data_IF_291942751204
#
_entry.id   IF_291942751204
#
_cell.length_a   1.000
_cell.length_b   1.000
_cell.length_c   1.000
_cell.angle_alpha   90.00
_cell.angle_beta   90.00
_cell.angle_gamma   90.00
#
_symmetry.space_group_name_H-M   'P 1'
#
loop_
_entity.id
_entity.type
_entity.pdbx_description
1 polymer ?
#
# COMPACT_ATOMS: atom_id res chain seq x y z
N UNK A 1 2.34 -9.20 16.56
CA UNK A 1 1.28 -10.08 15.99
C UNK A 1 0.28 -9.25 14.75
N UNK A 2 0.81 -9.19 13.73
CA UNK A 2 0.11 -8.33 12.30
C UNK A 2 -0.88 -9.21 11.85
N UNK A 3 -1.89 -8.94 12.39
CA UNK A 3 -3.10 -9.25 11.36
C UNK A 3 -3.78 -8.32 11.02
N UNK A 4 -3.65 -7.34 10.60
CA UNK A 4 -4.52 -6.35 10.18
C UNK A 4 -4.04 -5.72 8.39
N UNK A 5 -3.48 -6.61 7.87
CA UNK A 5 -3.64 -7.02 5.95
C UNK A 5 -4.34 -7.54 6.02
N UNK A 6 -4.85 -8.39 6.25
CA UNK A 6 -5.60 -9.31 6.28
C UNK A 6 -6.52 -9.88 6.54
N UNK A 7 -7.47 -8.80 6.98
CA UNK A 7 -8.70 -8.91 7.30
C UNK A 7 -9.47 -7.56 6.77
N UNK A 8 -9.06 -6.77 5.94
CA UNK A 8 -9.63 -5.57 4.55
C UNK A 8 -9.98 -6.17 3.81
N UNK A 9 -11.33 -5.75 3.44
CA UNK A 9 -11.98 -6.14 2.05
C UNK A 9 -10.90 -5.91 0.72
N UNK A 10 -10.84 -5.33 1.20
CA UNK A 10 -9.42 -3.90 0.14
C UNK A 10 -8.45 -4.78 0.27
N UNK A 11 -8.09 -6.39 0.57
CA UNK A 11 -7.19 -6.73 0.20
C UNK A 11 -7.03 -7.43 -1.19
N UNK A 12 -8.27 -7.92 -1.54
CA UNK A 12 -8.39 -8.42 -2.52
C UNK A 12 -8.49 -7.68 -3.87
N UNK A 13 -7.64 -6.66 -3.38
CA UNK A 13 -7.78 -5.94 -4.85
C UNK A 13 -5.64 -5.67 -4.62
N UNK A 14 -4.89 -6.07 -3.98
CA UNK A 14 -3.73 -6.08 -4.23
C UNK A 14 -3.11 -7.05 -4.62
N UNK A 15 -3.64 -8.37 -4.93
CA UNK A 15 -2.81 -9.07 -5.71
C UNK A 15 -2.56 -10.44 -4.64
N UNK A 16 -2.87 -10.31 -3.39
CA UNK A 16 -2.64 -11.46 -2.73
C UNK A 16 -3.79 -11.92 -1.94
N UNK A 17 -4.59 -12.94 -2.70
CA UNK A 17 -6.13 -13.63 -2.69
C UNK A 17 -6.32 -14.71 -1.53
N UNK A 18 -5.15 -14.64 -0.62
CA UNK A 18 -4.96 -15.52 0.02
C UNK A 18 -4.69 -15.07 1.69
N UNK A 19 -5.44 -15.38 3.02
CA UNK A 19 -4.81 -14.74 4.17
C UNK A 19 -3.74 -15.76 4.09
N UNK A 20 -2.55 -15.59 4.84
CA UNK A 20 -1.48 -15.89 4.82
C UNK A 20 -1.32 -16.54 5.62
N UNK A 21 -0.76 -17.86 5.62
CA UNK A 21 -1.04 -18.35 6.53
C UNK A 21 0.20 -18.74 8.10
N UNK A 22 1.22 -18.83 8.87
CA UNK A 22 1.37 -18.75 9.56
C UNK A 22 3.04 -18.13 8.97
N UNK A 23 3.56 -19.34 8.16
CA UNK A 23 4.77 -19.22 7.36
C UNK A 23 5.05 -17.95 6.66
N UNK A 24 3.60 -17.93 5.78
CA UNK A 24 3.77 -16.30 5.16
C UNK A 24 3.95 -15.23 6.01
N UNK A 25 3.07 -15.28 7.10
CA UNK A 25 3.57 -14.14 7.92
C UNK A 25 4.67 -13.90 8.70
N UNK A 26 5.36 -14.90 8.82
CA UNK A 26 6.83 -15.04 9.28
C UNK A 26 7.69 -14.62 8.05
N UNK A 27 7.48 -15.05 7.36
CA UNK A 27 8.41 -14.63 5.94
C UNK A 27 8.33 -13.14 6.07
N UNK A 28 7.08 -12.27 5.85
CA UNK A 28 6.95 -11.09 5.89
C UNK A 28 7.72 -10.21 7.30
N UNK A 29 7.27 -11.15 8.23
CA UNK A 29 7.95 -10.40 9.46
C UNK A 29 9.64 -10.31 9.40
N UNK A 30 10.23 -11.22 8.90
CA UNK A 30 11.67 -11.08 8.78
C UNK A 30 11.96 -10.25 7.24
N UNK A 31 11.30 -10.32 6.07
CA UNK A 31 11.09 -9.59 5.01
C UNK A 31 11.40 -7.77 5.61
N UNK A 32 10.11 -7.52 6.56
CA UNK A 32 10.34 -6.15 6.97
C UNK A 32 11.57 -6.33 8.35
N UNK A 33 12.03 -6.91 8.54
CA UNK A 33 13.21 -6.83 9.84
C UNK A 33 14.40 -6.77 9.10
N UNK A 34 14.68 -7.10 7.77
CA UNK A 34 15.71 -6.97 7.17
C UNK A 34 16.13 -5.87 6.49
N UNK A 35 17.27 -4.79 6.70
CA UNK A 35 17.59 -3.21 6.79
C UNK A 35 17.91 -3.32 5.02
N UNK A 36 18.78 -4.37 4.63
CA UNK A 36 19.09 -4.59 3.07
C UNK A 36 17.99 -4.82 2.03
N UNK A 37 16.43 -4.83 2.40
CA UNK A 37 15.48 -4.81 1.39
C UNK A 37 15.50 -3.31 1.04
N UNK A 38 14.98 -3.55 -0.61
CA UNK A 38 14.12 -2.49 -1.04
C UNK A 38 12.55 -2.11 -0.75
N UNK A 39 12.43 -2.00 0.28
CA UNK A 39 10.91 -2.09 1.02
C UNK A 39 11.39 -0.88 2.35
N UNK A 40 10.11 -0.25 2.61
CA UNK A 40 10.11 0.20 4.15
C UNK A 40 8.64 0.32 4.64
N UNK A 41 8.31 0.14 5.52
CA UNK A 41 7.03 -0.01 5.49
C UNK A 41 6.60 1.36 6.86
N UNK A 42 5.17 1.70 6.98
CA UNK A 42 4.22 2.08 8.45
C UNK A 42 3.36 1.87 8.72
N UNK A 43 3.47 1.52 9.99
CA UNK A 43 2.06 0.63 10.24
C UNK A 43 1.37 1.88 11.46
N UNK A 44 -0.23 2.07 11.18
CA UNK A 44 -0.91 2.28 12.39
C UNK A 44 -1.44 1.11 13.30
N UNK A 45 -1.05 1.75 14.42
CA UNK A 45 -1.47 0.82 16.16
C UNK A 45 -2.52 1.67 16.63
N UNK A 46 -3.45 1.13 17.31
CA UNK A 46 -4.49 1.08 18.42
C UNK A 46 -4.07 1.02 19.57
N UNK A 47 -3.53 2.08 20.07
CA UNK A 47 -2.54 1.77 21.68
C UNK A 47 -4.06 1.09 22.31
N UNK A 48 -5.03 0.91 22.41
CA UNK A 48 -5.87 0.93 23.29
C UNK A 48 -6.16 -0.89 22.86
N UNK A 49 -6.54 -0.93 22.00
CA UNK A 49 -6.46 -2.49 21.46
C UNK A 49 -5.18 -2.93 21.30
N UNK A 50 -3.89 -2.50 21.15
CA UNK A 50 -2.70 -3.05 21.26
C UNK A 50 -2.97 -3.62 19.22
N UNK A 51 -3.78 -3.46 18.77
CA UNK A 51 -3.96 -3.58 17.06
C UNK A 51 -3.51 -2.68 16.18
N UNK A 52 -2.28 -3.53 15.18
CA UNK A 52 -2.31 -2.98 13.98
C UNK A 52 -3.57 -2.57 13.15
N UNK A 53 -3.57 -1.23 12.75
CA UNK A 53 -5.05 -0.72 12.27
C UNK A 53 -5.25 -0.12 10.95
N UNK A 54 -3.83 -0.34 9.91
CA UNK A 54 -3.52 -0.14 8.92
C UNK A 54 -1.93 -0.01 8.63
N UNK A 55 -1.87 -0.48 7.44
CA UNK A 55 -0.16 -0.48 6.86
C UNK A 55 0.05 0.12 5.84
N UNK A 56 1.27 0.76 5.18
CA UNK A 56 1.31 1.42 3.75
C UNK A 56 2.81 0.74 3.99
N UNK A 57 2.86 -0.07 2.64
CA UNK A 57 4.02 -0.75 1.77
C UNK A 57 4.79 0.50 0.68
N UNK A 58 6.08 0.16 0.73
CA UNK A 58 6.78 1.05 -0.30
C UNK A 58 8.14 0.12 -0.47
N UNK A 59 8.49 0.03 -1.86
CA UNK A 59 8.92 -0.93 -2.51
C UNK A 59 9.33 -0.11 -3.67
N UNK A 60 11.19 -0.70 -3.63
CA UNK A 60 11.79 0.42 -4.58
C UNK A 60 13.19 -0.55 -5.53
N UNK A 61 13.48 0.03 -6.19
CA UNK A 61 14.92 -0.66 -6.90
C UNK A 61 16.06 0.59 -6.49
N UNK A 62 17.19 0.16 -6.13
CA UNK A 62 18.50 1.19 -5.49
C UNK A 62 19.79 1.16 -6.66
N UNK A 63 19.42 0.37 -8.09
CA UNK A 63 19.97 0.88 -8.97
C UNK A 63 19.03 1.01 -10.06
N UNK A 64 19.63 1.63 -11.35
CA UNK A 64 19.10 2.03 -12.65
C UNK A 64 17.84 2.92 -12.65
N UNK A 65 17.67 3.26 -13.49
CA UNK A 65 16.82 4.34 -14.47
C UNK A 65 15.73 4.41 -13.59
N UNK A 66 15.24 3.92 -12.49
CA UNK A 66 13.78 3.47 -11.92
C UNK A 66 14.54 4.22 -10.59
N UNK A 67 15.70 3.94 -10.07
CA UNK A 67 15.98 4.46 -8.33
C UNK A 67 15.25 5.61 -7.89
N UNK A 68 14.65 6.28 -8.95
CA UNK A 68 13.78 7.75 -8.43
C UNK A 68 12.64 7.53 -8.21
N UNK A 69 12.20 6.07 -8.10
CA UNK A 69 10.68 6.10 -7.91
C UNK A 69 10.25 5.33 -6.38
N UNK A 70 9.91 5.48 -6.25
CA UNK A 70 8.87 4.16 -5.08
C UNK A 70 7.42 4.09 -5.48
N UNK A 71 7.25 2.92 -5.86
CA UNK A 71 5.72 1.97 -5.60
C UNK A 71 5.26 1.97 -4.43
N UNK A 72 4.01 2.36 -3.76
CA UNK A 72 3.16 2.54 -2.49
C UNK A 72 1.76 1.45 -2.54
N UNK A 73 1.74 0.65 -1.61
CA UNK A 73 0.59 0.38 -1.37
C UNK A 73 -0.05 0.27 0.13
N UNK A 74 -1.18 0.28 1.08
CA UNK A 74 -1.91 0.50 1.44
C UNK A 74 -3.12 -0.16 1.97
N UNK A 75 -3.42 -0.12 3.29
CA UNK A 75 -4.42 -0.99 3.68
C UNK A 75 -5.20 -0.16 5.28
N UNK A 76 -6.31 -0.31 5.21
CA UNK A 76 -6.92 0.48 6.34
C UNK A 76 -7.51 -0.88 6.79
N UNK A 77 -7.66 -1.56 8.00
CA UNK A 77 -8.98 -1.98 8.40
C UNK A 77 -10.36 -1.40 8.34
N UNK A 78 -11.11 -2.33 8.37
CA UNK A 78 -12.92 -1.66 7.84
C UNK A 78 -13.49 -0.86 8.88
N UNK A 79 -12.79 -1.51 10.18
CA UNK A 79 -13.62 -0.98 11.31
C UNK A 79 -12.76 0.59 11.71
N UNK A 80 -11.98 0.49 11.09
CA UNK A 80 -11.00 2.26 10.90
C UNK A 80 -10.70 2.80 9.97
N UNK A 81 -11.58 2.32 8.64
CA UNK A 81 -12.07 3.75 7.52
C UNK A 81 -12.16 4.84 8.07
N UNK A 82 -12.37 5.87 7.19
CA UNK A 82 -12.98 7.10 7.22
C UNK A 82 -12.80 8.06 8.19
N UNK A 83 -11.82 7.41 9.24
CA UNK A 83 -10.65 8.15 10.69
C UNK A 83 -9.70 8.69 10.03
N UNK A 84 -9.27 8.88 8.80
CA UNK A 84 -8.23 9.62 8.36
C UNK A 84 -7.08 9.31 8.79
N UNK A 85 -6.91 7.63 8.96
CA UNK A 85 -5.75 7.13 9.38
C UNK A 85 -4.49 6.56 8.09
N UNK A 86 -5.71 6.18 6.93
CA UNK A 86 -5.15 6.44 5.83
C UNK A 86 -4.17 7.56 5.42
N UNK A 87 -4.88 8.59 5.30
CA UNK A 87 -4.13 10.00 5.04
C UNK A 87 -2.82 10.71 5.81
N UNK A 88 -2.78 9.92 7.20
CA UNK A 88 -1.36 10.05 8.09
C UNK A 88 -0.91 9.03 7.75
N UNK A 89 -0.95 8.03 7.56
CA UNK A 89 0.06 6.87 6.82
C UNK A 89 0.71 7.24 5.49
N UNK A 90 -0.18 8.03 4.52
CA UNK A 90 0.25 8.40 3.16
C UNK A 90 1.38 9.76 3.69
N UNK A 91 0.88 10.48 4.30
CA UNK A 91 1.29 11.66 4.38
C UNK A 91 2.68 11.49 5.00
N UNK A 92 3.22 10.43 5.72
CA UNK A 92 4.13 10.09 7.05
C UNK A 92 5.24 9.55 5.91
N UNK A 93 4.77 8.55 4.99
CA UNK A 93 5.71 7.95 3.75
C UNK A 93 5.91 8.26 2.79
N UNK A 94 5.32 9.26 2.59
CA UNK A 94 5.35 10.72 1.43
C UNK A 94 7.33 11.42 2.04
N UNK A 95 6.81 11.76 2.96
CA UNK A 95 7.47 12.60 3.93
C UNK A 95 8.79 11.94 4.20
N UNK A 96 8.79 10.57 4.59
CA UNK A 96 10.11 9.94 4.74
C UNK A 96 10.73 9.31 2.94
N UNK A 97 9.81 9.45 1.97
CA UNK A 97 10.07 8.61 0.79
C UNK A 97 10.79 9.93 0.32
N UNK A 98 10.43 11.66 0.04
CA UNK A 98 11.41 12.37 0.42
C UNK A 98 12.95 12.70 0.74
N UNK A 99 12.52 12.53 2.25
CA UNK A 99 13.62 12.55 3.17
C UNK A 99 14.40 11.67 2.64
N UNK A 100 14.35 10.51 1.89
CA UNK A 100 15.29 9.23 1.23
C UNK A 100 15.89 9.69 -0.29
N UNK A 101 15.36 11.15 -0.56
CA UNK A 101 15.90 11.57 -2.05
C UNK A 101 14.97 10.67 -2.77
N UNK A 102 14.00 9.86 -2.80
CA UNK A 102 13.15 9.39 -3.93
C UNK A 102 12.14 10.96 -4.47
N UNK A 103 12.11 10.56 -5.80
CA UNK A 103 11.44 12.21 -6.55
C UNK A 103 9.78 11.79 -7.32
N UNK A 104 9.75 10.60 -7.42
CA UNK A 104 8.57 10.08 -7.41
C UNK A 104 8.22 9.13 -6.41
N UNK A 105 6.40 9.12 -6.74
CA UNK A 105 6.12 7.99 -5.94
C UNK A 105 4.74 7.46 -6.81
N UNK A 106 4.45 6.12 -6.94
CA UNK A 106 3.98 5.29 -8.03
C UNK A 106 2.61 4.94 -6.54
N UNK A 107 0.98 4.83 -7.51
CA UNK A 107 0.68 3.25 -7.40
C UNK A 107 0.20 2.86 -8.01
N UNK A 108 -0.98 1.76 -7.96
CA UNK A 108 -1.72 1.04 -8.88
C UNK A 108 -3.03 0.59 -7.96
N UNK A 109 -4.38 0.93 -8.13
CA UNK A 109 -4.99 0.55 -7.57
C UNK A 109 -6.23 0.13 -8.54
N UNK A 110 -7.20 -0.96 -7.99
CA UNK A 110 -8.46 -1.01 -8.81
C UNK A 110 -9.64 0.22 -8.59
N UNK A 111 -10.33 0.30 -10.03
CA UNK A 111 -10.97 1.31 -10.32
C UNK A 111 -12.34 1.07 -9.15
N UNK A 112 -12.44 -0.22 -8.84
CA UNK A 112 -13.85 0.06 -7.62
C UNK A 112 -13.67 0.03 -6.28
N UNK A 113 -12.27 0.11 -5.93
CA UNK A 113 -11.72 0.52 -4.89
C UNK A 113 -12.10 2.41 -4.79
N UNK A 114 -12.92 2.34 -4.29
CA UNK A 114 -13.04 4.14 -4.78
C UNK A 114 -12.44 4.97 -3.62
N UNK A 115 -12.22 4.15 -2.20
CA UNK A 115 -11.80 4.44 -0.68
C UNK A 115 -10.42 5.09 -1.33
N UNK A 116 -9.71 4.00 -1.84
CA UNK A 116 -8.18 4.28 -2.05
C UNK A 116 -7.69 5.17 -3.53
N UNK A 117 -8.36 5.30 -4.78
CA UNK A 117 -7.65 6.47 -5.64
C UNK A 117 -8.54 7.92 -4.87
N UNK A 118 -8.99 8.16 -4.45
CA UNK A 118 -9.55 9.21 -3.64
C UNK A 118 -8.89 9.59 -2.62
N UNK A 119 -7.91 8.60 -1.64
CA UNK A 119 -7.21 8.83 -0.41
C UNK A 119 -5.69 9.35 -1.32
N UNK A 120 -5.64 8.71 -2.40
CA UNK A 120 -4.60 9.04 -3.53
C UNK A 120 -4.67 10.61 -3.92
N UNK A 121 -5.31 10.82 -4.64
CA UNK A 121 -5.82 12.43 -5.20
C UNK A 121 -6.26 12.88 -4.02
N UNK A 122 -6.01 13.16 -3.07
CA UNK A 122 -6.68 13.89 -1.51
C UNK A 122 -5.11 14.06 -1.62
N UNK A 123 -4.24 13.28 -1.65
CA UNK A 123 -2.82 13.23 -1.15
C UNK A 123 -1.87 13.83 -2.54
N UNK A 124 -2.56 14.61 -3.20
CA UNK A 124 -1.51 15.42 -4.25
C UNK A 124 -1.06 14.24 -5.45
N UNK A 125 -1.83 12.88 -5.58
CA UNK A 125 -1.62 11.58 -6.63
C UNK A 125 -2.35 12.61 -8.27
N UNK A 126 -2.37 12.18 -8.98
CA UNK A 126 -2.32 12.21 -10.19
C UNK A 126 -3.03 10.98 -10.72
N UNK A 127 -4.20 10.83 -11.39
CA UNK A 127 -4.69 9.29 -12.62
C UNK A 127 -3.46 9.91 -13.39
N UNK A 128 -2.33 8.71 -13.89
CA UNK A 128 -1.75 8.94 -15.14
C UNK A 128 -2.14 7.80 -16.26
N UNK A 129 -3.10 6.98 -15.77
CA UNK A 129 -3.16 6.12 -16.99
C UNK A 129 -4.53 4.44 -16.28
N UNK A 130 -4.79 4.08 -16.97
CA UNK A 130 -5.97 3.35 -16.54
C UNK A 130 -5.27 1.62 -17.62
N UNK A 131 -5.61 0.62 -16.91
CA UNK A 131 -4.90 -0.41 -17.55
C UNK A 131 -5.79 -1.70 -17.04
N UNK A 132 -6.65 -1.96 -18.50
CA UNK A 132 -7.60 -2.62 -18.44
C UNK A 132 -7.06 -4.43 -18.12
N UNK A 133 -8.28 -4.80 -17.15
CA UNK A 133 -8.26 -6.42 -16.86
C UNK A 133 -6.51 -6.25 -16.44
N UNK A 134 -6.55 -5.86 -15.71
CA UNK A 134 -5.45 -5.63 -14.66
C UNK A 134 -5.23 -6.69 -13.68
N UNK A 135 -5.90 -6.38 -13.09
CA UNK A 135 -6.59 -7.44 -11.75
C UNK A 135 -7.47 -8.84 -12.02
N UNK A 136 -7.03 -10.10 -11.64
CA UNK A 136 -7.97 -10.74 -11.66
C UNK A 136 -8.69 -11.18 -9.83
N UNK A 137 -9.49 -11.17 -10.00
CA UNK A 137 -10.47 -11.63 -8.54
C UNK A 137 -10.48 -13.16 -8.23
N UNK A 138 -10.94 -13.24 -6.58
CA UNK A 138 -11.00 -14.49 -6.49
C UNK A 138 -11.98 -15.36 -7.20
N UNK A 139 -13.02 -14.51 -7.60
CA UNK A 139 -14.60 -15.01 -7.96
C UNK A 139 -14.18 -14.81 -9.84
N UNK A 140 -13.18 -14.75 -9.77
CA UNK A 140 -12.32 -15.07 -11.57
C UNK A 140 -13.24 -13.39 -12.39
N UNK A 141 -13.31 -12.22 -12.09
CA UNK A 141 -13.72 -10.98 -12.59
C UNK A 141 -12.38 -10.99 -13.05
N UNK A 142 -11.52 -10.02 -14.02
CA UNK A 142 -11.00 -9.11 -14.18
C UNK A 142 -11.38 -7.92 -14.09
N UNK A 143 -10.77 -6.75 -13.54
CA UNK A 143 -10.80 -5.77 -12.87
C UNK A 143 -9.82 -4.98 -13.51
N UNK A 144 -10.42 -3.47 -14.04
CA UNK A 144 -9.42 -2.60 -14.00
C UNK A 144 -8.58 -1.92 -13.04
N UNK A 145 -7.84 -1.10 -13.60
CA UNK A 145 -6.93 -0.22 -12.18
C UNK A 145 -6.67 1.25 -13.07
N UNK A 146 -6.18 2.40 -12.24
CA UNK A 146 -5.72 3.05 -11.83
C UNK A 146 -4.46 3.22 -11.91
N UNK A 147 -3.41 3.79 -12.94
CA UNK A 147 -2.21 4.12 -11.94
C UNK A 147 -2.02 5.57 -12.14
N UNK A 148 -1.32 6.02 -10.86
CA UNK A 148 -1.94 7.02 -10.48
C UNK A 148 0.20 7.62 -9.73
N UNK A 149 0.28 8.78 -9.75
CA UNK A 149 1.79 9.03 -9.90
C UNK A 149 2.02 10.70 -9.01
N UNK A 150 2.98 10.80 -8.49
CA UNK A 150 3.02 12.12 -7.61
C UNK A 150 4.49 12.20 -7.81
N UNK A 151 5.10 13.93 -7.80
CA UNK A 151 6.06 14.33 -7.83
C UNK A 151 6.08 14.54 -6.41
N UNK A 152 7.52 14.09 -5.91
CA UNK A 152 7.72 14.38 -4.37
C UNK A 152 9.05 15.67 -4.08
#
# INVERSE_FOLDING_TARGET
MTKVGFETKNWVYTGSNLAPDKEKIEKMRKDFADKNQDTFSFIAIDKKNKKIVGSMMSSFKKNGRLRHRIGMGWGIHPDYQGKGIGTKLLKESLRYAKKKGFKRAEAEMAIENKGSWKLALKNGFKIEGEKKKALLTDDGRYVDTYLVGRML
#
